data_IF_178787982155
#
_entry.id   IF_178787982155
#
_cell.length_a   1.000
_cell.length_b   1.000
_cell.length_c   1.000
_cell.angle_alpha   90.00
_cell.angle_beta   90.00
_cell.angle_gamma   90.00
#
_symmetry.space_group_name_H-M   'P 1'
#
loop_
_entity.id
_entity.type
_entity.pdbx_description
1 polymer ?
#
# COMPACT_ATOMS: atom_id res chain seq x y z
N UNK A 1 28.17 8.21 75.64
CA UNK A 1 27.08 9.11 75.25
C UNK A 1 26.74 8.68 73.72
N UNK A 2 25.96 8.51 73.33
CA UNK A 2 25.10 7.83 72.26
C UNK A 2 25.28 9.10 70.73
N UNK A 3 26.06 9.07 69.85
CA UNK A 3 26.04 9.37 68.54
C UNK A 3 24.82 8.36 67.78
N UNK A 4 23.33 9.21 67.59
CA UNK A 4 22.78 8.83 66.28
C UNK A 4 23.06 9.04 65.24
N UNK A 5 23.26 8.26 64.34
CA UNK A 5 23.40 8.70 62.73
C UNK A 5 22.05 8.00 62.10
N UNK A 6 20.85 9.26 61.97
CA UNK A 6 20.01 9.16 60.99
C UNK A 6 20.24 8.13 59.50
N UNK A 7 19.31 7.39 59.45
CA UNK A 7 19.43 6.80 57.90
C UNK A 7 17.94 7.04 57.30
N UNK A 8 17.83 7.87 56.72
CA UNK A 8 16.78 7.98 55.78
C UNK A 8 16.65 6.81 54.85
N UNK A 9 15.39 6.15 55.00
CA UNK A 9 14.45 5.00 54.75
C UNK A 9 14.35 5.79 52.87
N UNK A 10 15.05 5.46 52.14
CA UNK A 10 14.01 5.74 50.65
C UNK A 10 13.30 4.30 49.95
N UNK A 11 11.90 4.83 50.28
CA UNK A 11 11.31 3.84 49.68
C UNK A 11 11.07 3.62 48.10
N UNK A 12 11.74 3.08 47.47
CA UNK A 12 12.19 2.35 45.92
C UNK A 12 10.19 2.15 45.48
N UNK A 13 9.31 2.74 44.93
CA UNK A 13 8.55 2.51 44.01
C UNK A 13 8.71 1.53 42.96
N UNK A 14 9.20 0.38 43.03
CA UNK A 14 9.04 -0.41 42.04
C UNK A 14 8.00 -0.42 41.03
N UNK A 15 7.90 0.22 39.73
CA UNK A 15 7.27 0.56 38.44
C UNK A 15 7.50 -1.17 37.86
N UNK A 16 6.56 -2.02 38.17
CA UNK A 16 6.79 -3.28 37.29
C UNK A 16 6.13 -3.04 35.95
N UNK A 17 7.03 -2.42 34.83
CA UNK A 17 6.24 -2.30 33.73
C UNK A 17 5.55 -4.14 33.45
N UNK A 18 4.49 -4.13 33.22
CA UNK A 18 4.01 -5.61 32.47
C UNK A 18 4.16 -5.22 31.26
N UNK A 19 4.79 -5.94 30.44
CA UNK A 19 5.68 -5.90 28.95
C UNK A 19 3.93 -7.01 28.51
N UNK A 20 2.98 -6.17 28.23
CA UNK A 20 2.31 -7.59 27.62
C UNK A 20 2.85 -8.24 26.60
N UNK A 21 3.73 -9.14 26.56
CA UNK A 21 3.73 -10.03 25.35
C UNK A 21 2.38 -10.64 24.64
N UNK A 22 1.80 -9.86 23.58
CA UNK A 22 0.80 -10.31 22.66
C UNK A 22 1.59 -11.56 22.42
N UNK A 23 1.12 -12.81 22.65
CA UNK A 23 1.57 -14.22 21.56
C UNK A 23 0.48 -13.88 20.56
N UNK A 24 0.81 -13.12 19.12
CA UNK A 24 -0.01 -13.07 17.91
C UNK A 24 -0.06 -14.48 17.54
N UNK A 25 -0.82 -15.11 17.57
CA UNK A 25 -1.39 -15.93 16.74
C UNK A 25 -1.73 -15.50 15.47
N UNK A 26 -0.60 -15.02 14.66
CA UNK A 26 -1.25 -14.50 13.42
C UNK A 26 -2.13 -15.59 12.27
N UNK A 27 -3.56 -14.80 12.68
CA UNK A 27 -4.47 -15.09 11.54
C UNK A 27 -4.40 -14.10 10.85
N UNK A 28 -4.75 -14.66 9.40
CA UNK A 28 -4.88 -13.96 7.99
C UNK A 28 -6.47 -13.18 8.42
N UNK A 29 -6.84 -11.74 8.13
CA UNK A 29 -8.19 -11.06 8.76
C UNK A 29 -9.19 -11.83 7.89
N UNK A 30 -10.61 -12.18 8.90
CA UNK A 30 -11.22 -12.63 8.62
C UNK A 30 -11.98 -12.14 7.60
N UNK A 31 -12.22 -10.89 6.96
CA UNK A 31 -12.58 -10.30 5.95
C UNK A 31 -12.03 -10.51 4.36
N UNK A 32 -10.57 -11.00 4.21
CA UNK A 32 -10.24 -11.86 3.35
C UNK A 32 -10.29 -13.44 3.14
N UNK A 33 -11.55 -14.00 3.56
CA UNK A 33 -11.74 -15.28 3.45
C UNK A 33 -11.88 -15.44 2.23
N UNK A 34 -13.46 -14.59 1.79
CA UNK A 34 -14.46 -14.12 0.87
C UNK A 34 -12.93 -14.07 -0.71
N UNK A 35 -11.59 -13.45 -0.10
CA UNK A 35 -11.01 -12.93 -1.76
C UNK A 35 -10.42 -14.12 -2.00
N UNK A 36 -10.30 -15.21 -1.78
CA UNK A 36 -9.84 -16.45 -2.12
C UNK A 36 -10.76 -17.61 -2.59
N UNK A 37 -12.31 -17.00 -2.70
CA UNK A 37 -13.40 -18.44 -3.36
C UNK A 37 -12.66 -18.58 -5.20
N UNK A 38 -13.08 -19.67 -5.44
CA UNK A 38 -12.48 -20.20 -6.76
C UNK A 38 -13.30 -19.03 -7.91
N UNK A 39 -14.42 -18.12 -7.86
CA UNK A 39 -14.84 -17.65 -8.94
C UNK A 39 -13.93 -16.40 -8.54
N UNK A 40 -13.17 -15.61 -7.72
CA UNK A 40 -12.43 -15.00 -7.76
C UNK A 40 -11.05 -14.92 -8.13
N UNK A 41 -10.44 -13.60 -9.13
CA UNK A 41 -8.96 -13.57 -9.36
C UNK A 41 -8.27 -12.15 -7.98
N UNK A 42 -6.64 -12.94 -7.71
CA UNK A 42 -6.00 -12.19 -8.02
C UNK A 42 -5.15 -12.00 -8.92
N UNK A 43 -5.12 -10.56 -9.02
CA UNK A 43 -4.76 -9.96 -10.83
C UNK A 43 -4.66 -11.20 -11.98
N UNK A 44 -4.27 -11.69 -11.55
CA UNK A 44 -4.27 -12.71 -13.15
C UNK A 44 -4.70 -13.98 -12.53
N UNK A 45 -4.07 -14.24 -11.80
CA UNK A 45 -4.39 -15.54 -10.89
C UNK A 45 -5.63 -15.65 -10.37
N UNK A 46 -5.83 -17.35 -10.39
CA UNK A 46 -7.29 -17.81 -9.96
C UNK A 46 -6.96 -17.52 -7.97
N UNK A 47 -7.97 -17.03 -7.53
CA UNK A 47 -7.69 -16.89 -6.01
C UNK A 47 -7.56 -18.21 -5.07
N UNK A 48 -8.08 -19.37 -5.31
CA UNK A 48 -8.00 -20.88 -5.16
C UNK A 48 -6.95 -21.53 -4.76
N UNK A 49 -5.79 -20.72 -6.24
CA UNK A 49 -4.70 -21.61 -5.64
C UNK A 49 -3.53 -21.04 -4.93
N UNK A 50 -4.17 -20.29 -4.06
CA UNK A 50 -3.73 -19.51 -3.18
C UNK A 50 -3.64 -19.58 -1.00
N UNK A 51 -3.24 -19.79 -0.04
CA UNK A 51 -3.66 -19.58 0.88
C UNK A 51 -3.25 -18.68 1.73
N UNK A 52 -4.28 -17.64 2.55
CA UNK A 52 -3.82 -16.44 3.50
C UNK A 52 -3.14 -16.98 4.60
N UNK A 53 -2.09 -15.68 4.35
CA UNK A 53 -0.88 -15.30 5.70
C UNK A 53 -0.79 -13.83 6.29
N UNK A 54 -0.04 -13.92 6.89
CA UNK A 54 0.41 -13.17 7.56
C UNK A 54 2.35 -12.81 7.48
N UNK A 55 2.56 -11.32 6.56
CA UNK A 55 4.07 -11.45 6.73
C UNK A 55 5.32 -11.92 7.94
N UNK A 56 4.54 -11.92 8.98
CA UNK A 56 5.55 -11.90 10.33
C UNK A 56 5.35 -14.09 10.27
N UNK A 57 5.11 -14.40 9.17
CA UNK A 57 4.82 -16.17 9.07
C UNK A 57 6.47 -16.84 9.17
N UNK A 58 6.56 -17.36 10.92
CA UNK A 58 7.98 -17.98 10.45
C UNK A 58 8.51 -19.11 9.58
N UNK A 59 7.28 -20.10 9.07
CA UNK A 59 7.76 -21.08 8.35
C UNK A 59 7.18 -20.69 6.89
N UNK A 60 6.76 -19.83 6.47
CA UNK A 60 6.30 -19.53 4.94
C UNK A 60 7.21 -19.75 4.17
N UNK A 61 6.92 -20.23 3.00
CA UNK A 61 7.90 -19.94 1.62
C UNK A 61 8.10 -18.35 0.83
N UNK A 62 8.16 -17.59 1.66
CA UNK A 62 8.51 -16.01 1.45
C UNK A 62 9.95 -15.84 1.73
N UNK A 63 10.20 -14.86 0.72
CA UNK A 63 11.81 -14.27 1.14
C UNK A 63 11.87 -13.56 2.13
N UNK A 64 13.22 -13.47 2.92
CA UNK A 64 13.39 -12.32 4.14
C UNK A 64 12.88 -10.94 3.65
N UNK A 65 12.95 -10.84 2.37
CA UNK A 65 12.92 -9.08 2.13
C UNK A 65 10.72 -9.23 2.48
N UNK A 66 10.33 -9.75 1.87
CA UNK A 66 8.80 -9.94 1.74
C UNK A 66 8.31 -10.25 3.46
N UNK A 67 9.12 -10.98 4.21
CA UNK A 67 8.81 -10.85 5.76
C UNK A 67 9.11 -9.87 6.28
N UNK A 68 10.21 -9.01 5.70
CA UNK A 68 9.97 -7.92 6.77
C UNK A 68 9.15 -6.91 6.37
N UNK A 69 8.83 -6.26 4.67
CA UNK A 69 8.06 -5.41 4.21
C UNK A 69 6.44 -5.63 4.52
N UNK A 70 6.72 -7.26 5.02
CA UNK A 70 4.63 -7.29 4.52
C UNK A 70 4.88 -7.55 6.31
N UNK A 71 5.25 -7.50 7.13
CA UNK A 71 5.49 -8.32 8.81
C UNK A 71 4.30 -8.24 8.90
N UNK A 72 3.35 -7.10 9.22
CA UNK A 72 2.11 -7.19 9.15
C UNK A 72 0.75 -7.13 8.65
N UNK A 73 1.22 -7.20 7.16
CA UNK A 73 0.14 -7.40 5.99
C UNK A 73 -0.07 -8.51 6.07
N UNK A 74 -1.44 -8.55 5.73
CA UNK A 74 -2.11 -9.96 5.01
C UNK A 74 -1.98 -10.08 3.38
N UNK A 75 -1.13 -11.23 3.07
CA UNK A 75 -0.28 -11.89 1.54
C UNK A 75 -1.29 -12.99 1.88
N UNK A 76 -1.32 -13.36 0.48
CA UNK A 76 -1.56 -14.71 -0.05
C UNK A 76 -0.29 -15.33 -0.76
N UNK A 77 -0.28 -16.83 -0.86
CA UNK A 77 0.68 -17.31 -0.64
C UNK A 77 0.52 -18.67 -1.54
N UNK A 78 1.17 -18.85 -3.05
CA UNK A 78 0.32 -19.46 -3.71
C UNK A 78 0.80 -21.15 -2.90
N UNK A 79 -0.30 -22.30 -3.06
CA UNK A 79 -0.43 -22.97 -2.91
C UNK A 79 1.09 -24.69 -3.74
N UNK A 80 1.36 -24.13 -4.35
CA UNK A 80 2.46 -24.76 -5.44
C UNK A 80 2.50 -23.80 -6.69
N UNK A 81 4.34 -23.88 -6.95
CA UNK A 81 5.11 -23.56 -8.32
C UNK A 81 4.80 -22.17 -8.04
N UNK A 82 5.70 -21.43 -7.26
CA UNK A 82 5.71 -20.49 -6.54
C UNK A 82 7.11 -20.24 -7.21
N UNK A 83 7.33 -19.07 -8.16
CA UNK A 83 8.84 -18.98 -8.47
C UNK A 83 9.17 -17.43 -8.34
N UNK A 84 10.10 -17.32 -7.72
CA UNK A 84 10.94 -15.72 -7.06
C UNK A 84 12.29 -15.57 -7.73
N UNK A 85 13.05 -14.77 -7.77
CA UNK A 85 14.13 -14.31 -8.55
C UNK A 85 15.93 -15.10 -7.96
N UNK A 86 16.52 -15.58 -8.46
CA UNK A 86 17.85 -16.31 -7.60
C UNK A 86 18.51 -14.98 -7.02
N UNK A 87 19.11 -14.84 -5.60
CA UNK A 87 19.57 -13.67 -5.05
C UNK A 87 21.16 -13.73 -5.50
N UNK A 88 21.17 -14.70 -6.11
CA UNK A 88 23.22 -14.49 -6.44
C UNK A 88 23.21 -14.29 -8.44
N UNK A 89 22.03 -13.45 -8.49
CA UNK A 89 22.36 -12.86 -10.00
C UNK A 89 21.76 -11.25 -10.03
N UNK A 90 21.96 -10.55 -10.71
CA UNK A 90 21.79 -9.27 -10.85
C UNK A 90 20.27 -9.47 -11.39
N UNK A 91 19.32 -8.17 -11.27
CA UNK A 91 18.23 -8.35 -11.73
C UNK A 91 18.04 -8.75 -13.22
N UNK A 92 18.66 -8.12 -13.84
CA UNK A 92 19.25 -8.35 -15.59
C UNK A 92 19.56 -9.40 -15.81
N UNK A 93 20.14 -10.23 -15.34
CA UNK A 93 20.41 -11.51 -15.55
C UNK A 93 19.67 -12.58 -15.00
N UNK A 94 18.90 -12.43 -14.09
CA UNK A 94 18.09 -13.08 -13.64
C UNK A 94 17.10 -13.14 -14.97
N UNK A 95 16.48 -12.33 -15.31
CA UNK A 95 15.55 -11.85 -16.22
C UNK A 95 15.97 -12.36 -17.16
N UNK A 96 17.09 -12.44 -17.98
CA UNK A 96 17.94 -12.63 -19.09
C UNK A 96 17.77 -14.88 -19.33
N UNK A 97 18.21 -14.73 -18.21
CA UNK A 97 18.40 -16.63 -17.93
C UNK A 97 16.79 -17.17 -17.85
N UNK A 98 15.47 -16.18 -17.04
CA UNK A 98 14.29 -16.97 -17.27
C UNK A 98 13.80 -16.48 -18.59
N UNK A 99 14.24 -15.40 -19.38
CA UNK A 99 13.46 -15.33 -20.59
C UNK A 99 14.06 -16.66 -21.70
N UNK A 100 15.54 -17.20 -21.74
CA UNK A 100 16.20 -17.82 -22.29
C UNK A 100 15.65 -18.83 -22.02
N UNK A 101 15.15 -19.82 -21.35
CA UNK A 101 14.58 -20.69 -20.46
C UNK A 101 13.34 -21.36 -20.91
N UNK A 102 12.46 -20.51 -22.04
CA UNK A 102 11.20 -20.81 -22.64
C UNK A 102 10.42 -21.43 -21.93
N UNK A 103 9.89 -20.75 -21.00
CA UNK A 103 8.56 -21.10 -20.01
C UNK A 103 7.23 -20.70 -21.17
N UNK A 104 7.17 -21.12 -22.14
CA UNK A 104 6.35 -20.82 -23.01
C UNK A 104 5.06 -21.16 -22.49
N UNK A 105 4.37 -21.86 -21.03
CA UNK A 105 3.24 -22.27 -20.68
C UNK A 105 3.47 -22.73 -19.48
N UNK A 106 4.66 -21.64 -18.70
CA UNK A 106 4.11 -21.78 -17.03
C UNK A 106 2.95 -21.17 -16.56
N UNK A 107 2.66 -22.03 -15.71
CA UNK A 107 1.55 -22.09 -14.40
C UNK A 107 2.48 -21.55 -13.19
N UNK A 108 3.22 -20.44 -13.43
CA UNK A 108 4.04 -19.73 -12.57
C UNK A 108 3.19 -19.32 -11.85
N UNK A 109 3.34 -19.41 -10.72
CA UNK A 109 3.03 -18.53 -9.06
C UNK A 109 3.97 -17.43 -9.12
N UNK A 110 3.44 -15.94 -8.69
CA UNK A 110 3.78 -15.31 -8.18
C UNK A 110 4.93 -15.75 -7.03
N UNK A 111 5.85 -15.12 -5.91
CA UNK A 111 6.34 -15.59 -4.70
C UNK A 111 5.63 -15.44 -3.58
N UNK A 112 4.51 -14.30 -3.65
CA UNK A 112 3.34 -13.59 -2.88
C UNK A 112 2.27 -12.86 -3.52
N UNK A 113 1.39 -12.93 -2.96
CA UNK A 113 0.22 -11.54 -3.52
C UNK A 113 -0.18 -10.68 -2.23
N UNK A 114 0.63 -9.52 -1.94
CA UNK A 114 -0.22 -8.17 -1.07
C UNK A 114 -1.02 -8.32 -1.12
N UNK A 115 -2.35 -8.61 -0.30
CA UNK A 115 -4.08 -8.08 -0.63
C UNK A 115 -4.10 -6.43 -0.06
N UNK A 116 -3.18 -5.65 0.54
CA UNK A 116 -3.40 -4.93 1.21
C UNK A 116 -4.62 -4.33 2.61
N UNK A 117 -4.66 -3.31 2.83
CA UNK A 117 -5.76 -3.32 3.66
C UNK A 117 -7.11 -3.88 3.76
N UNK A 118 -7.40 -4.48 4.66
CA UNK A 118 -8.93 -4.94 4.90
C UNK A 118 -10.39 -3.97 4.39
N UNK A 119 -9.99 -2.81 5.23
CA UNK A 119 -10.84 -1.89 5.55
C UNK A 119 -11.15 -0.72 4.03
N UNK A 120 -12.36 -0.55 4.03
CA UNK A 120 -12.39 0.19 3.13
C UNK A 120 -13.27 1.41 4.15
N UNK A 121 -12.81 2.76 4.30
CA UNK A 121 -13.87 3.94 4.66
C UNK A 121 -13.54 4.81 3.74
N UNK A 122 -14.91 5.58 3.66
CA UNK A 122 -15.53 6.70 2.82
C UNK A 122 -16.29 7.95 3.43
N UNK A 123 -15.45 8.65 3.74
CA UNK A 123 -16.33 10.01 4.37
C UNK A 123 -14.94 11.18 3.99
N UNK A 124 -15.83 12.71 4.74
CA UNK A 124 -15.33 13.70 4.32
C UNK A 124 -14.23 13.89 5.98
N UNK A 125 -13.29 14.58 5.85
CA UNK A 125 -12.06 14.26 7.10
C UNK A 125 -13.10 15.84 7.71
N UNK A 126 -12.77 15.39 8.93
CA UNK A 126 -12.47 17.00 10.30
C UNK A 126 -12.10 17.70 9.84
N UNK A 127 -12.20 18.71 10.23
CA UNK A 127 -11.24 20.37 10.18
C UNK A 127 -10.05 20.00 10.93
N UNK A 128 -9.83 19.17 12.11
CA UNK A 128 -9.06 18.91 13.05
C UNK A 128 -8.05 17.52 12.53
N UNK A 129 -8.41 16.87 11.13
CA UNK A 129 -8.08 15.47 10.59
C UNK A 129 -8.53 14.17 11.41
N UNK A 130 -9.02 14.52 12.57
CA UNK A 130 -8.86 13.42 13.94
C UNK A 130 -10.02 12.44 13.55
N UNK A 131 -11.29 12.58 12.92
CA UNK A 131 -12.63 12.03 12.70
C UNK A 131 -12.84 11.52 10.72
N UNK A 132 -13.65 10.20 10.03
CA UNK A 132 -14.10 10.73 9.37
C UNK A 132 -15.60 10.79 9.63
N UNK A 133 -16.03 11.83 9.33
CA UNK A 133 -17.58 11.89 8.83
C UNK A 133 -17.99 11.34 7.84
N UNK A 134 -18.95 10.99 7.95
CA UNK A 134 -20.02 10.30 7.15
C UNK A 134 -21.70 10.98 7.33
N UNK A 135 -22.95 10.47 6.68
CA UNK A 135 -24.13 10.80 6.52
C UNK A 135 -24.48 10.15 8.39
N UNK A 136 -24.11 9.26 8.95
CA UNK A 136 -24.72 8.67 10.05
C UNK A 136 -23.26 7.65 10.80
N UNK A 137 -22.32 8.33 10.39
CA UNK A 137 -21.43 8.28 11.42
C UNK A 137 -20.22 8.77 11.52
N UNK A 138 -19.38 9.13 13.11
CA UNK A 138 -17.98 9.98 13.40
C UNK A 138 -17.43 8.94 13.24
N UNK A 139 -16.05 8.59 12.26
CA UNK A 139 -15.31 7.70 13.27
C UNK A 139 -14.23 8.45 13.21
N UNK A 140 -13.55 7.24 14.63
CA UNK A 140 -12.21 7.88 14.95
C UNK A 140 -11.40 7.62 14.00
N UNK A 141 -10.27 8.75 13.62
CA UNK A 141 -9.39 8.48 13.00
C UNK A 141 -7.99 8.21 13.64
N UNK A 142 -7.15 7.43 13.21
CA UNK A 142 -5.92 7.13 13.29
C UNK A 142 -4.88 7.02 12.24
N UNK A 143 -3.72 7.71 12.01
CA UNK A 143 -2.56 7.00 11.15
C UNK A 143 -1.90 5.90 11.20
N UNK A 144 -1.29 4.90 10.82
CA UNK A 144 -0.30 3.83 10.90
C UNK A 144 0.37 4.51 11.50
N UNK A 145 1.42 4.01 12.57
CA UNK A 145 2.88 4.70 12.58
C UNK A 145 3.65 4.47 11.70
N UNK A 146 4.82 5.34 11.47
CA UNK A 146 5.79 5.46 10.77
C UNK A 146 6.65 4.89 11.15
N UNK A 147 7.67 4.09 9.93
CA UNK A 147 8.60 3.65 9.83
C UNK A 147 10.00 4.06 10.41
N UNK A 148 10.81 4.04 10.73
CA UNK A 148 11.63 4.66 11.40
C UNK A 148 12.84 5.73 10.15
N UNK A 149 12.64 4.59 9.20
CA UNK A 149 13.47 4.85 8.13
C UNK A 149 12.84 5.65 6.97
N UNK A 150 11.47 5.66 6.89
CA UNK A 150 10.82 5.93 5.83
C UNK A 150 10.97 8.21 5.90
N UNK A 151 11.77 8.59 5.17
CA UNK A 151 11.54 9.43 4.99
C UNK A 151 10.38 10.48 4.27
N UNK A 152 9.28 9.71 3.60
CA UNK A 152 8.61 10.72 3.35
C UNK A 152 7.07 9.90 4.17
N UNK A 153 6.78 10.84 5.16
CA UNK A 153 5.58 10.12 5.71
C UNK A 153 4.02 11.29 6.07
N UNK A 154 2.97 11.38 6.14
CA UNK A 154 2.44 12.04 6.46
C UNK A 154 2.76 12.92 7.74
N UNK A 155 2.20 14.28 7.53
CA UNK A 155 2.40 15.31 8.61
C UNK A 155 1.65 16.67 8.68
N UNK A 156 2.12 17.47 8.97
CA UNK A 156 1.28 18.68 9.44
C UNK A 156 0.83 18.84 7.55
N UNK A 157 1.35 18.80 7.17
CA UNK A 157 0.80 19.42 5.31
C UNK A 157 0.14 18.64 4.86
N UNK A 158 -0.01 17.33 5.16
CA UNK A 158 -0.81 15.87 4.59
C UNK A 158 -1.86 16.34 5.40
N UNK A 159 -2.07 16.79 6.53
CA UNK A 159 -3.27 17.30 7.56
C UNK A 159 -4.46 18.53 6.95
N UNK A 160 -3.68 19.50 6.65
CA UNK A 160 -3.81 19.93 6.18
C UNK A 160 -4.50 20.24 4.30
N UNK A 161 -3.74 19.22 3.72
CA UNK A 161 -4.44 19.19 2.13
C UNK A 161 -5.55 18.14 2.51
N UNK A 162 -5.86 17.27 3.28
CA UNK A 162 -6.66 16.67 3.29
C UNK A 162 -7.91 17.70 4.18
N UNK A 163 -8.02 18.33 5.11
CA UNK A 163 -8.90 18.74 6.10
C UNK A 163 -10.06 19.34 5.37
N UNK A 164 -11.20 18.65 5.91
CA UNK A 164 -12.59 18.97 4.46
C UNK A 164 -12.66 18.38 3.47
N UNK A 165 -12.07 17.18 3.36
CA UNK A 165 -11.56 17.30 1.44
C UNK A 165 -12.78 15.50 2.10
N UNK A 166 -13.65 15.59 0.49
CA UNK A 166 -14.14 13.89 0.98
C UNK A 166 -12.69 12.99 0.36
N UNK A 167 -12.89 11.69 1.31
CA UNK A 167 -11.93 10.55 1.34
C UNK A 167 -12.28 9.25 1.39
N UNK A 168 -11.25 8.43 0.21
CA UNK A 168 -11.63 6.95 0.62
C UNK A 168 -10.31 6.57 1.46
N UNK A 169 -10.21 5.95 2.59
CA UNK A 169 -9.10 5.56 3.18
C UNK A 169 -9.08 3.72 3.28
N UNK A 170 -7.92 3.51 2.58
CA UNK A 170 -7.89 2.18 3.14
C UNK A 170 -6.87 1.36 4.27
N UNK A 171 -7.71 0.41 5.40
CA UNK A 171 -6.74 0.71 6.58
C UNK A 171 -7.57 -0.73 7.56
N UNK A 172 -7.22 -0.73 8.75
CA UNK A 172 -8.03 -1.66 9.77
C UNK A 172 -9.07 -0.82 10.62
N UNK A 173 -10.12 -1.49 10.92
CA UNK A 173 -11.20 -0.83 11.32
C UNK A 173 -11.59 -2.11 12.61
N UNK A 174 -11.76 -0.92 14.16
CA UNK A 174 -12.80 -1.51 14.95
C UNK A 174 -14.12 -0.70 14.92
N UNK A 175 -14.68 -0.99 16.32
CA UNK A 175 -15.94 -0.76 16.03
C UNK A 175 -15.98 0.84 16.40
N UNK A 176 -14.93 1.69 16.61
CA UNK A 176 -15.48 2.93 17.14
C UNK A 176 -14.15 3.90 16.38
N UNK A 177 -13.03 2.88 15.86
CA UNK A 177 -12.05 3.74 15.13
C UNK A 177 -11.23 3.09 13.98
N UNK A 178 -10.84 3.90 13.18
CA UNK A 178 -10.38 3.19 11.85
C UNK A 178 -8.67 3.96 11.69
N UNK A 179 -7.68 3.12 11.55
CA UNK A 179 -6.24 3.58 11.37
C UNK A 179 -6.28 3.32 9.90
N UNK A 180 -5.79 4.53 9.54
CA UNK A 180 -5.87 4.34 7.93
C UNK A 180 -4.49 3.81 7.79
N UNK A 181 -3.92 3.12 6.51
CA UNK A 181 -2.50 3.02 5.69
C UNK A 181 -2.57 3.52 4.55
N UNK A 182 -3.83 3.93 3.38
CA UNK A 182 -3.62 4.80 2.69
C UNK A 182 -5.07 5.72 2.88
N UNK A 183 -4.87 6.76 2.30
CA UNK A 183 -5.85 7.61 1.64
C UNK A 183 -5.58 8.60 0.36
N UNK A 184 -6.92 8.63 -0.01
CA UNK A 184 -7.18 9.22 -1.14
C UNK A 184 -8.10 9.82 -1.47
N UNK A 185 -8.11 11.32 -1.79
CA UNK A 185 -8.95 12.58 -2.21
C UNK A 185 -9.97 11.97 -3.73
N UNK A 186 -11.44 11.64 -3.04
CA UNK A 186 -12.14 11.40 -4.26
C UNK A 186 -12.09 12.55 -5.34
N UNK A 187 -11.88 13.65 -4.96
CA UNK A 187 -11.82 15.04 -6.24
C UNK A 187 -10.69 14.50 -6.93
N UNK A 188 -9.67 13.40 -6.96
CA UNK A 188 -9.00 12.99 -7.53
C UNK A 188 -9.41 11.68 -8.95
N UNK A 189 -10.52 11.41 -8.38
CA UNK A 189 -11.11 10.08 -9.28
C UNK A 189 -10.70 10.50 -10.72
N UNK A 190 -10.71 9.55 -11.88
CA UNK A 190 -10.42 9.99 -12.92
C UNK A 190 -11.89 10.03 -13.45
N UNK A 191 -12.80 10.65 -13.95
CA UNK A 191 -13.20 10.97 -14.79
C UNK A 191 -13.64 11.31 -16.16
N UNK A 192 -13.91 10.16 -17.16
CA UNK A 192 -12.93 11.05 -18.45
C UNK A 192 -13.89 11.52 -19.14
N UNK A 193 -15.25 12.00 -18.45
CA UNK A 193 -16.10 12.94 -19.04
C UNK A 193 -15.19 14.23 -18.55
N UNK A 194 -14.61 14.23 -17.99
CA UNK A 194 -14.00 15.68 -17.33
C UNK A 194 -12.82 15.82 -17.67
N UNK A 195 -11.92 14.96 -17.90
CA UNK A 195 -10.55 14.66 -18.49
C UNK A 195 -10.10 15.12 -19.64
N UNK A 196 -9.64 16.43 -19.67
CA UNK A 196 -9.99 16.82 -20.91
C UNK A 196 -8.83 15.96 -22.09
N UNK A 197 -9.37 15.98 -23.57
CA UNK A 197 -8.70 15.10 -24.70
C UNK A 197 -7.97 16.73 -25.39
N UNK A 198 -6.64 16.15 -24.41
CA UNK A 198 -5.22 17.30 -24.77
C UNK A 198 -4.21 16.38 -25.63
N UNK A 199 -4.09 15.78 -26.92
CA UNK A 199 -2.60 15.08 -27.48
C UNK A 199 -1.45 15.49 -27.08
N UNK A 200 -0.53 14.85 -27.05
CA UNK A 200 0.72 15.42 -27.55
C UNK A 200 1.36 17.14 -28.13
N UNK A 201 1.16 17.75 -27.71
CA UNK A 201 1.77 19.37 -28.53
C UNK A 201 3.01 19.19 -29.43
N UNK A 202 3.48 19.93 -30.49
CA UNK A 202 4.75 20.34 -31.13
C UNK A 202 5.52 20.42 -30.21
N UNK A 203 6.62 19.23 -30.37
CA UNK A 203 7.88 18.99 -29.62
C UNK A 203 7.44 18.57 -28.17
N UNK A 204 6.13 18.29 -28.05
CA UNK A 204 6.03 17.27 -26.67
C UNK A 204 6.37 16.21 -26.44
N UNK A 205 6.80 15.33 -25.61
CA UNK A 205 7.19 13.87 -26.03
C UNK A 205 6.45 13.15 -24.47
N UNK A 206 6.65 11.85 -24.83
CA UNK A 206 6.37 11.31 -23.49
C UNK A 206 7.24 11.51 -22.19
N UNK A 207 8.78 11.24 -22.61
CA UNK A 207 9.62 11.59 -21.95
C UNK A 207 9.80 12.97 -21.37
N UNK A 208 9.03 13.99 -22.22
CA UNK A 208 9.31 15.84 -21.75
C UNK A 208 7.93 15.86 -20.29
N UNK A 209 6.64 14.72 -20.25
CA UNK A 209 5.60 14.69 -19.35
C UNK A 209 6.49 14.20 -18.11
N UNK A 210 6.93 13.32 -18.66
CA UNK A 210 7.56 12.30 -17.28
C UNK A 210 8.49 12.80 -16.24
N UNK A 211 9.43 14.21 -17.23
CA UNK A 211 10.51 15.05 -16.13
C UNK A 211 9.82 16.49 -15.82
N UNK A 212 8.68 16.81 -16.39
CA UNK A 212 8.22 17.98 -16.32
C UNK A 212 8.11 18.04 -14.68
N UNK A 213 8.22 19.32 -14.16
CA UNK A 213 8.43 19.97 -12.87
C UNK A 213 9.89 19.11 -12.05
N UNK A 214 10.57 18.84 -13.10
CA UNK A 214 11.67 18.26 -12.63
C UNK A 214 11.78 16.91 -11.34
N UNK A 215 10.49 16.54 -11.47
CA UNK A 215 9.78 15.54 -10.50
C UNK A 215 9.28 15.54 -9.18
N UNK A 216 8.71 16.41 -9.28
CA UNK A 216 8.60 17.59 -8.10
C UNK A 216 6.92 17.96 -8.26
N UNK A 217 6.34 17.28 -6.97
CA UNK A 217 4.85 17.31 -7.40
C UNK A 217 4.32 19.20 -6.73
N UNK A 218 4.74 19.79 -7.73
CA UNK A 218 4.49 21.41 -6.75
C UNK A 218 3.65 21.96 -7.42
N UNK A 219 2.61 21.66 -8.56
CA UNK A 219 1.01 21.93 -8.96
C UNK A 219 0.13 20.96 -8.36
N UNK A 220 -1.57 21.33 -8.31
CA UNK A 220 -2.15 20.62 -8.06
C UNK A 220 -2.49 19.84 -9.23
N UNK A 221 -2.88 18.40 -8.64
CA UNK A 221 -3.37 17.51 -9.33
C UNK A 221 -4.39 17.80 -10.88
N UNK A 222 -3.38 17.12 -11.74
CA UNK A 222 -4.02 17.81 -13.00
C UNK A 222 -3.80 16.10 -13.85
N UNK A 223 -4.96 16.10 -14.88
CA UNK A 223 -5.30 14.62 -15.44
C UNK A 223 -5.46 15.04 -17.17
N UNK A 224 -4.59 14.41 -18.05
CA UNK A 224 -5.33 14.56 -19.90
C UNK A 224 -5.20 13.57 -20.22
N UNK A 225 -6.23 13.55 -21.32
CA UNK A 225 -6.12 11.96 -22.43
C UNK A 225 -5.18 12.54 -23.54
N UNK A 226 -4.07 11.88 -23.41
CA UNK A 226 -3.64 11.91 -24.94
C UNK A 226 -3.82 11.22 -25.96
N UNK A 227 -4.42 10.06 -25.67
CA UNK A 227 -5.19 9.75 -26.65
C UNK A 227 -6.30 8.21 -26.26
N UNK A 228 -7.29 8.40 -27.43
CA UNK A 228 -8.94 7.76 -27.10
C UNK A 228 -9.28 7.04 -28.19
N UNK A 229 -9.36 6.43 -28.28
CA UNK A 229 -10.09 5.27 -29.70
C UNK A 229 -11.69 6.32 -29.72
N UNK A 230 -11.90 6.95 -31.18
CA UNK A 230 -13.28 7.45 -31.07
C UNK A 230 -14.38 6.57 -31.05
N UNK A 231 -14.02 4.84 -31.27
CA UNK A 231 -14.88 4.30 -31.33
C UNK A 231 -15.08 3.75 -29.74
N UNK A 232 -14.60 4.01 -28.63
CA UNK A 232 -14.28 3.68 -27.58
C UNK A 232 -15.76 4.45 -26.66
N UNK A 233 -17.06 4.08 -26.14
CA UNK A 233 -18.29 4.58 -25.61
C UNK A 233 -18.28 5.02 -24.00
N UNK A 234 -17.71 3.62 -23.54
CA UNK A 234 -17.42 3.24 -22.06
C UNK A 234 -16.34 2.81 -21.94
N UNK A 235 -15.63 2.96 -20.53
CA UNK A 235 -14.78 1.92 -20.22
C UNK A 235 -15.38 1.08 -19.43
N UNK A 236 -16.92 0.97 -18.60
CA UNK A 236 -17.62 0.53 -17.86
C UNK A 236 -17.34 -0.97 -17.89
N UNK A 237 -16.74 -1.79 -17.14
CA UNK A 237 -16.08 -3.58 -16.86
C UNK A 237 -15.39 -3.90 -17.83
N UNK A 238 -14.70 -2.68 -18.71
CA UNK A 238 -13.64 -3.29 -19.19
C UNK A 238 -12.37 -3.40 -18.68
N UNK A 239 -11.95 -4.31 -19.07
CA UNK A 239 -10.24 -4.95 -18.59
C UNK A 239 -9.21 -3.52 -18.62
N UNK A 240 -8.91 -3.26 -17.90
CA UNK A 240 -7.85 -2.13 -17.35
C UNK A 240 -6.34 -2.71 -17.23
N UNK A 241 -5.50 -2.10 -18.04
CA UNK A 241 -4.03 -2.49 -18.21
C UNK A 241 -3.62 -1.13 -17.94
N UNK A 242 -3.66 -0.75 -16.95
CA UNK A 242 -2.00 0.61 -16.58
C UNK A 242 -0.54 0.34 -16.28
N UNK A 243 0.19 1.53 -16.71
CA UNK A 243 1.51 1.67 -16.71
C UNK A 243 1.63 2.74 -15.82
N UNK A 244 1.75 2.97 -14.66
CA UNK A 244 2.39 3.92 -13.43
C UNK A 244 3.58 4.23 -13.49
N UNK A 245 4.15 5.25 -13.95
CA UNK A 245 5.72 5.74 -13.71
C UNK A 245 5.21 6.39 -12.86
N UNK A 246 5.76 6.03 -11.58
CA UNK A 246 5.77 7.52 -10.09
C UNK A 246 7.54 7.59 -9.99
N UNK A 247 8.05 9.31 -10.43
CA UNK A 247 9.09 9.54 -9.69
C UNK A 247 9.63 8.99 -8.37
N UNK A 248 11.22 9.04 -7.84
CA UNK A 248 11.57 8.97 -6.78
C UNK A 248 10.74 9.65 -5.65
N UNK A 249 9.51 8.83 -4.94
CA UNK A 249 8.80 9.59 -4.39
C UNK A 249 9.24 9.81 -2.76
N UNK A 250 10.66 9.59 -2.38
CA UNK A 250 11.37 9.70 -0.98
C UNK A 250 10.67 8.58 -0.23
N UNK A 251 9.70 7.71 -0.54
CA UNK A 251 8.51 7.14 0.06
C UNK A 251 9.51 5.74 0.28
N UNK A 252 9.93 5.39 -0.30
CA UNK A 252 10.89 4.24 0.34
C UNK A 252 12.13 4.73 0.26
N UNK A 253 12.83 4.21 1.42
CA UNK A 253 14.32 4.09 2.05
C UNK A 253 15.17 2.93 0.98
N UNK A 254 15.04 3.01 0.02
CA UNK A 254 15.72 1.61 -0.85
C UNK A 254 15.73 2.62 -2.49
N UNK A 255 14.58 3.84 -2.73
CA UNK A 255 13.99 4.32 -3.71
C UNK A 255 14.67 5.49 -4.22
N UNK A 256 15.79 5.42 -4.66
CA UNK A 256 16.82 6.59 -5.78
C UNK A 256 16.33 6.45 -6.74
N UNK A 257 15.17 5.97 -7.26
CA UNK A 257 15.14 5.92 -8.62
C UNK A 257 13.46 6.00 -8.74
N UNK A 258 12.65 6.27 -9.48
CA UNK A 258 11.07 5.77 -9.88
C UNK A 258 10.91 4.56 -9.73
N UNK A 259 9.55 4.48 -9.57
CA UNK A 259 9.08 3.02 -9.55
C UNK A 259 8.38 3.23 -11.00
N UNK A 260 8.26 2.03 -11.94
CA UNK A 260 7.43 1.48 -13.37
C UNK A 260 6.41 0.45 -12.30
N UNK A 261 5.28 0.52 -11.91
CA UNK A 261 4.43 -0.39 -11.99
C UNK A 261 3.46 -0.91 -13.01
N UNK A 262 3.10 -2.34 -12.93
CA UNK A 262 2.02 -2.61 -14.02
C UNK A 262 0.88 -2.80 -13.27
N UNK A 263 -0.44 -1.90 -13.21
CA UNK A 263 -1.29 -2.43 -12.84
C UNK A 263 -2.96 -3.08 -13.48
N UNK A 264 -3.71 -3.92 -13.19
CA UNK A 264 -4.59 -4.85 -13.72
C UNK A 264 -5.69 -4.78 -13.22
N UNK A 265 -7.32 -4.95 -13.91
CA UNK A 265 -8.24 -4.69 -13.43
C UNK A 265 -9.40 -4.59 -14.37
N UNK A 266 -10.37 -4.11 -14.21
CA UNK A 266 -12.10 -4.07 -14.54
C UNK A 266 -12.51 -2.86 -14.29
#
# INVERSE_FOLDING_TARGET
>A
MKNNHSSAKKFAIGVSIIATIYSLTSVAEPQFVHALNENNLLGLYRADQFQLNQGACKNCAITPQASWYFEQETIAIPLSNAHSFDPSLSAQEDVKQWVTSQPSATNAMPPLVWLGSPHVAVGKLSQDGKRLESDNSKTQLAITPKIESNQSYYNEASEQHFAGRNLVMRGTADKTHFTARSIWPLDYNLDLNQIPYKPLANQETIASLIRDQNGGASAPFSARILYKNPNLTSLQNKPVLSFVLNGAQGDDDEAHGGHFAVATGR
#
